data_IF_306277824036
#
_entry.id   IF_306277824036
#
_cell.length_a   1.000
_cell.length_b   1.000
_cell.length_c   1.000
_cell.angle_alpha   90.00
_cell.angle_beta   90.00
_cell.angle_gamma   90.00
#
_symmetry.space_group_name_H-M   'P 1'
#
loop_
_entity.id
_entity.type
_entity.pdbx_description
1 polymer ?
#
# COMPACT_ATOMS: atom_id res chain seq x y z
N UNK A 1 -33.29 -7.38 3.30
CA UNK A 1 -32.13 -6.29 2.42
C UNK A 1 -31.04 -6.93 3.94
N UNK A 2 -29.95 -7.12 3.93
CA UNK A 2 -29.32 -7.16 5.25
C UNK A 2 -29.01 -5.48 5.80
N UNK A 3 -29.14 -5.85 7.26
CA UNK A 3 -29.12 -4.84 7.75
C UNK A 3 -27.85 -5.11 9.33
N UNK A 4 -27.04 -3.37 9.13
CA UNK A 4 -25.86 -3.21 9.93
C UNK A 4 -26.17 -2.56 10.95
N UNK A 5 -26.33 -2.86 12.13
CA UNK A 5 -26.28 -1.61 13.44
C UNK A 5 -25.21 -1.83 13.95
N UNK A 6 -24.33 -0.13 14.08
CA UNK A 6 -23.75 -0.32 14.68
C UNK A 6 -23.76 0.89 16.45
N UNK A 7 -23.29 0.47 17.09
CA UNK A 7 -23.91 0.87 18.27
C UNK A 7 -22.21 1.66 18.83
N UNK A 8 -22.66 2.36 19.97
CA UNK A 8 -21.73 3.12 20.72
C UNK A 8 -21.18 3.73 19.55
N UNK A 9 -21.29 4.76 18.63
CA UNK A 9 -20.69 5.57 18.19
C UNK A 9 -20.38 6.73 18.71
N UNK A 10 -19.34 7.08 18.43
CA UNK A 10 -19.02 8.50 19.14
C UNK A 10 -19.53 9.54 18.49
N UNK A 11 -19.86 10.58 19.33
CA UNK A 11 -21.17 11.74 19.16
C UNK A 11 -20.25 12.69 18.01
N UNK A 12 -19.42 12.86 17.90
CA UNK A 12 -18.10 13.36 17.18
C UNK A 12 -18.58 12.67 15.79
N UNK A 13 -17.75 11.18 15.70
CA UNK A 13 -17.84 11.10 14.61
C UNK A 13 -19.17 10.61 14.08
N UNK A 14 -20.48 10.54 14.49
CA UNK A 14 -21.83 10.53 14.29
C UNK A 14 -22.48 12.04 13.82
N UNK A 15 -21.85 13.52 14.26
CA UNK A 15 -22.12 14.57 13.75
C UNK A 15 -21.43 14.90 12.24
N UNK A 16 -20.28 14.24 12.40
CA UNK A 16 -19.68 14.60 10.61
C UNK A 16 -20.19 13.76 9.79
N UNK A 17 -20.36 12.48 10.78
CA UNK A 17 -20.99 11.92 9.05
C UNK A 17 -22.37 12.37 8.84
N UNK A 18 -23.42 13.04 9.45
CA UNK A 18 -24.32 14.05 9.54
C UNK A 18 -24.30 15.24 8.33
N UNK A 19 -23.12 16.07 8.67
CA UNK A 19 -22.52 16.75 7.60
C UNK A 19 -22.12 16.04 6.27
N UNK A 20 -21.31 15.46 6.33
CA UNK A 20 -20.67 14.72 5.08
C UNK A 20 -22.35 13.92 4.59
N UNK A 21 -23.21 13.10 4.62
CA UNK A 21 -24.74 13.20 4.32
C UNK A 21 -25.14 14.39 3.81
N UNK A 22 -25.24 15.61 4.53
CA UNK A 22 -25.46 16.95 3.90
C UNK A 22 -25.09 17.25 3.09
N UNK A 23 -23.68 17.46 2.69
CA UNK A 23 -23.17 17.85 1.12
C UNK A 23 -23.25 17.11 0.11
N UNK A 24 -23.08 15.84 0.50
CA UNK A 24 -23.12 14.79 -0.59
C UNK A 24 -24.93 14.42 -0.99
N UNK A 25 -25.94 15.18 -0.23
CA UNK A 25 -27.41 15.21 -0.77
C UNK A 25 -28.10 14.13 -0.30
N UNK A 26 -27.46 13.22 0.51
CA UNK A 26 -27.85 11.44 0.35
C UNK A 26 -27.96 11.51 1.77
N UNK A 27 -29.02 10.54 2.41
CA UNK A 27 -29.16 9.40 3.77
C UNK A 27 -28.00 9.59 4.28
N UNK A 28 -28.11 9.63 5.53
CA UNK A 28 -27.20 8.88 6.95
C UNK A 28 -26.86 7.56 6.27
N UNK A 29 -27.73 6.59 6.19
CA UNK A 29 -27.38 5.08 5.89
C UNK A 29 -26.41 5.11 4.62
N UNK A 30 -27.20 5.89 3.41
CA UNK A 30 -26.21 6.00 2.25
C UNK A 30 -25.04 6.39 2.11
N UNK A 31 -25.05 7.14 3.32
CA UNK A 31 -23.50 7.93 3.18
C UNK A 31 -22.55 7.14 4.18
N UNK A 32 -22.73 6.64 5.51
CA UNK A 32 -22.43 5.29 5.31
C UNK A 32 -22.02 3.78 4.81
N UNK A 33 -23.12 3.63 3.82
CA UNK A 33 -22.54 2.60 2.97
C UNK A 33 -21.36 3.17 1.80
N UNK A 34 -21.68 4.50 1.52
CA UNK A 34 -20.59 5.12 0.47
C UNK A 34 -19.26 5.01 0.79
N UNK A 35 -19.32 5.34 1.96
CA UNK A 35 -17.83 5.28 2.99
C UNK A 35 -17.56 4.01 3.51
N UNK A 36 -17.98 2.93 3.54
CA UNK A 36 -17.58 1.97 3.53
C UNK A 36 -17.46 0.92 2.07
N UNK A 37 -18.05 1.05 1.05
CA UNK A 37 -17.81 1.02 0.07
C UNK A 37 -16.22 1.53 -0.72
N UNK A 38 -16.39 3.03 -0.07
CA UNK A 38 -14.60 4.02 -0.52
C UNK A 38 -13.44 2.60 -0.19
N UNK A 39 -13.74 2.67 1.44
CA UNK A 39 -12.67 2.39 2.16
C UNK A 39 -12.63 0.42 1.95
N UNK A 40 -13.62 -0.07 0.93
CA UNK A 40 -13.45 -1.25 0.34
C UNK A 40 -12.84 -1.22 -0.65
N UNK A 41 -12.53 -0.40 -1.38
CA UNK A 41 -12.50 0.20 -2.94
C UNK A 41 -10.75 0.85 -2.61
N UNK A 42 -10.45 0.96 -1.52
CA UNK A 42 -9.09 1.47 -1.17
C UNK A 42 -8.17 -0.02 -1.12
N UNK A 43 -7.59 -0.33 -2.00
CA UNK A 43 -6.55 -1.48 -1.93
C UNK A 43 -5.67 -1.37 -0.66
N UNK A 44 -6.33 -2.55 0.19
CA UNK A 44 -5.83 -2.79 1.55
C UNK A 44 -4.34 -2.99 1.32
N UNK A 45 -3.92 -2.52 2.36
CA UNK A 45 -2.37 -1.76 2.05
C UNK A 45 -1.57 -3.00 2.75
N UNK A 46 -2.38 -4.18 3.18
CA UNK A 46 -1.95 -4.90 3.76
C UNK A 46 -1.42 -6.35 2.96
N UNK A 47 -2.63 -6.84 1.93
CA UNK A 47 -2.43 -7.58 0.74
C UNK A 47 -1.36 -6.80 0.09
N UNK A 48 -0.79 -5.58 -0.58
CA UNK A 48 -0.03 -5.01 -1.32
C UNK A 48 1.53 -5.15 -0.87
N UNK A 49 1.82 -5.08 0.53
CA UNK A 49 3.09 -5.39 1.34
C UNK A 49 3.28 -7.01 1.00
N UNK A 50 2.79 -7.83 1.61
CA UNK A 50 2.95 -9.15 1.21
C UNK A 50 3.22 -9.57 -0.99
N UNK A 51 2.11 -9.28 -1.65
CA UNK A 51 2.43 -9.18 -2.65
C UNK A 51 3.61 -8.61 -3.46
N UNK A 52 3.93 -7.16 -2.71
CA UNK A 52 5.22 -6.53 -3.60
C UNK A 52 6.48 -7.14 -3.24
N UNK A 53 6.80 -7.68 -1.27
CA UNK A 53 7.38 -8.42 -1.04
C UNK A 53 7.83 -10.09 -2.05
N UNK A 54 6.30 -10.66 -2.22
CA UNK A 54 6.65 -11.91 -2.97
C UNK A 54 6.84 -11.75 -4.62
N UNK A 55 6.88 -10.41 -5.04
CA UNK A 55 7.34 -10.15 -6.64
C UNK A 55 9.25 -9.63 -5.85
N UNK A 56 9.68 -8.85 -5.58
CA UNK A 56 10.49 -8.86 -5.22
C UNK A 56 11.69 -10.01 -4.87
N UNK A 57 10.99 -10.83 -4.37
CA UNK A 57 11.52 -12.63 -4.15
C UNK A 57 11.80 -12.88 -5.29
N UNK A 58 10.73 -12.58 -6.57
CA UNK A 58 10.50 -13.41 -7.33
C UNK A 58 11.42 -12.87 -8.59
N UNK A 59 11.62 -11.51 -8.48
CA UNK A 59 12.96 -10.89 -9.42
C UNK A 59 14.28 -11.48 -8.76
N UNK A 60 14.59 -11.32 -7.31
CA UNK A 60 15.62 -11.44 -7.27
C UNK A 60 16.24 -13.19 -7.11
N UNK A 61 15.26 -13.94 -7.47
CA UNK A 61 15.77 -15.51 -7.79
C UNK A 61 15.37 -15.73 -9.29
N UNK A 62 15.09 -14.93 -10.14
CA UNK A 62 15.32 -14.82 -11.26
C UNK A 62 16.69 -14.08 -11.80
N UNK A 63 17.03 -12.62 -11.13
CA UNK A 63 18.51 -12.18 -11.23
C UNK A 63 19.55 -13.12 -10.76
N UNK A 64 19.44 -14.29 -9.71
CA UNK A 64 20.47 -14.68 -9.20
C UNK A 64 20.84 -16.12 -10.12
N UNK A 65 19.97 -16.11 -10.98
CA UNK A 65 20.21 -17.78 -12.05
C UNK A 65 20.76 -17.15 -13.19
N UNK A 66 20.99 -15.64 -13.62
CA UNK A 66 21.72 -15.05 -14.58
C UNK A 66 22.76 -15.52 -14.79
N UNK A 67 23.71 -15.68 -15.95
CA UNK A 67 24.75 -15.98 -16.07
C UNK A 67 25.98 -14.74 -15.78
N UNK A 68 26.73 -14.76 -14.59
CA UNK A 68 27.60 -13.69 -14.47
C UNK A 68 28.69 -13.61 -15.90
N UNK A 69 28.82 -12.14 -16.14
CA UNK A 69 29.22 -11.89 -17.47
C UNK A 69 30.75 -11.40 -17.14
N UNK A 70 30.59 -10.66 -16.09
CA UNK A 70 32.06 -9.73 -15.18
C UNK A 70 31.80 -9.99 -13.93
N UNK A 71 32.92 -10.34 -13.80
CA UNK A 71 33.58 -11.78 -12.16
C UNK A 71 34.75 -10.23 -11.51
N UNK A 72 34.81 -8.62 -12.08
CA UNK A 72 35.30 -8.07 -11.26
C UNK A 72 34.84 -7.65 -9.92
N UNK A 73 35.78 -7.08 -8.90
CA UNK A 73 35.09 -6.87 -7.92
C UNK A 73 34.25 -5.80 -7.95
N UNK A 74 33.19 -5.68 -6.90
CA UNK A 74 32.30 -4.04 -7.17
C UNK A 74 33.05 -3.03 -7.24
N UNK A 75 34.51 -2.78 -6.34
CA UNK A 75 35.84 -1.43 -6.41
C UNK A 75 35.55 -1.02 -7.78
N UNK A 76 36.19 -2.41 -8.12
CA UNK A 76 36.69 -2.11 -9.75
C UNK A 76 35.81 -1.60 -10.75
N UNK A 77 34.83 -2.59 -10.58
CA UNK A 77 33.74 -2.04 -11.55
C UNK A 77 33.29 -0.51 -11.49
N UNK A 78 33.08 0.00 -9.87
CA UNK A 78 33.00 1.46 -9.43
C UNK A 78 34.23 2.13 -9.95
N UNK A 79 35.19 1.69 -10.14
CA UNK A 79 36.37 2.71 -10.63
C UNK A 79 36.77 3.14 -9.74
N UNK A 80 36.56 2.44 -8.40
CA UNK A 80 37.24 2.76 -6.87
C UNK A 80 38.57 1.90 -6.17
N UNK A 81 39.80 3.43 -6.24
CA UNK A 81 40.84 2.68 -5.47
C UNK A 81 40.46 1.98 -4.19
N UNK A 82 41.59 1.24 -3.15
CA UNK A 82 41.75 0.63 -2.50
C UNK A 82 41.53 1.44 -1.18
N UNK A 83 41.59 2.64 -1.43
CA UNK A 83 41.02 4.40 -0.35
C UNK A 83 39.28 3.90 -0.44
N UNK A 84 39.05 3.58 -1.70
CA UNK A 84 36.89 4.01 -1.74
C UNK A 84 36.93 5.27 -2.78
N UNK A 85 38.46 5.81 -3.24
CA UNK A 85 38.28 6.95 -3.80
C UNK A 85 38.53 6.90 -5.55
N UNK A 86 37.68 7.65 -6.26
CA UNK A 86 37.27 7.09 -7.69
C UNK A 86 39.01 7.76 -8.11
N UNK A 87 39.31 6.80 -9.24
CA UNK A 87 40.67 6.48 -9.36
C UNK A 87 41.00 7.31 -11.35
#
# INVERSE_FOLDING_TARGET
>A
MPTLTVRDVPADLHQWLKEQAEAHRRSLNQEVISQLDALRSFPASRSDADLRLARIRAIARRSARLPVLDERPEAEILGLGADGLPR
#
